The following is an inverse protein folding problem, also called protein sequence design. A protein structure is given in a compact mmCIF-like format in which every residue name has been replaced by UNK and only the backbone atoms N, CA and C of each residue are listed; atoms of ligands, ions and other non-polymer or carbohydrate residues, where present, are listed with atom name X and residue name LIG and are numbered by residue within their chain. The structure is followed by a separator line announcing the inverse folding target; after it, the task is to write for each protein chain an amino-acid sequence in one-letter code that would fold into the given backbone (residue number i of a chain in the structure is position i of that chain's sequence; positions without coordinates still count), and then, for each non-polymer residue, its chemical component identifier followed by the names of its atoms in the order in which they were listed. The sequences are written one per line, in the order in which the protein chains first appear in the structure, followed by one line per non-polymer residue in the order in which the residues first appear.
data_IF_765630807391
#
_entry.id   IF_765630807391
#
_cell.length_a   1.000
_cell.length_b   1.000
_cell.length_c   1.000
_cell.angle_alpha   90.00
_cell.angle_beta   90.00
_cell.angle_gamma   90.00
#
_symmetry.space_group_name_H-M   'P 1'
#
loop_
_entity.id
_entity.type
_entity.pdbx_description
1 polymer ?
#
# COMPACT_ATOMS: atom_id res chain seq x y z
N UNK A 1 -67.51 18.76 21.81
CA UNK A 1 -67.25 17.34 21.58
C UNK A 1 -66.31 16.99 20.64
N UNK A 2 -65.13 16.66 20.68
CA UNK A 2 -64.06 16.88 19.49
C UNK A 2 -64.39 15.61 18.61
N UNK A 3 -64.52 16.45 17.12
CA UNK A 3 -64.96 15.92 16.13
C UNK A 3 -63.37 14.79 16.05
N UNK A 4 -63.28 13.61 15.64
CA UNK A 4 -62.05 12.85 15.27
C UNK A 4 -62.05 12.35 14.43
N UNK A 5 -60.97 13.60 13.64
CA UNK A 5 -61.23 13.09 12.12
C UNK A 5 -59.91 11.44 12.23
N UNK A 6 -60.40 10.43 11.78
CA UNK A 6 -60.04 9.97 11.39
C UNK A 6 -58.43 9.61 10.32
N UNK A 7 -57.37 9.30 11.08
CA UNK A 7 -56.38 9.56 10.11
C UNK A 7 -56.13 8.53 8.67
N UNK A 8 -56.28 8.73 7.95
CA UNK A 8 -56.56 7.77 6.53
C UNK A 8 -54.92 7.39 6.16
N UNK A 9 -54.41 6.36 6.49
CA UNK A 9 -53.35 5.86 5.56
C UNK A 9 -52.72 6.60 4.44
N UNK A 10 -51.56 6.95 4.91
CA UNK A 10 -50.47 7.37 3.67
C UNK A 10 -50.46 6.16 2.49
N UNK A 11 -50.65 5.67 1.56
CA UNK A 11 -49.96 4.79 0.25
C UNK A 11 -49.90 5.56 -0.47
N UNK A 12 -48.48 6.66 -0.44
CA UNK A 12 -47.76 7.01 -1.69
C UNK A 12 -46.28 6.64 -1.94
N UNK A 13 -46.31 6.18 -3.63
CA UNK A 13 -45.58 6.20 -4.06
C UNK A 13 -45.19 4.65 -4.35
N UNK A 14 -45.66 3.85 -5.52
CA UNK A 14 -45.11 3.19 -6.00
C UNK A 14 -43.87 3.62 -6.79
N UNK A 15 -42.37 3.61 -6.54
CA UNK A 15 -41.28 3.88 -7.42
C UNK A 15 -41.38 2.88 -8.18
N UNK A 16 -41.77 2.70 -9.65
CA UNK A 16 -41.32 1.72 -10.56
C UNK A 16 -40.15 3.13 -11.56
N UNK A 17 -39.24 2.86 -11.88
CA UNK A 17 -38.03 3.28 -12.88
C UNK A 17 -36.68 2.40 -12.75
N UNK A 18 -36.54 1.04 -13.76
CA UNK A 18 -35.65 0.81 -14.23
C UNK A 18 -34.57 1.85 -14.29
N UNK A 19 -33.44 2.02 -13.89
CA UNK A 19 -32.17 1.72 -15.18
C UNK A 19 -30.94 1.22 -14.57
N UNK A 20 -30.74 0.23 -14.88
CA UNK A 20 -29.31 -0.57 -15.06
C UNK A 20 -28.54 0.67 -15.17
N UNK A 21 -28.08 1.27 -14.10
CA UNK A 21 -26.63 2.12 -14.31
C UNK A 21 -25.59 1.85 -15.13
N UNK A 22 -25.43 2.44 -15.97
CA UNK A 22 -24.30 1.70 -16.90
C UNK A 22 -23.06 1.61 -15.78
N UNK A 23 -22.35 0.91 -15.93
CA UNK A 23 -20.81 0.74 -15.36
C UNK A 23 -20.25 2.24 -15.84
N UNK A 24 -20.36 3.28 -15.23
CA UNK A 24 -18.90 4.01 -15.88
C UNK A 24 -17.87 3.27 -16.66
N UNK A 25 -17.62 3.30 -17.48
CA UNK A 25 -16.31 2.08 -17.82
C UNK A 25 -15.00 2.82 -17.44
N UNK A 26 -14.61 3.01 -16.39
CA UNK A 26 -13.70 3.92 -16.07
C UNK A 26 -12.40 3.08 -17.10
N UNK A 27 -12.10 3.35 -17.37
CA UNK A 27 -11.12 3.21 -18.81
C UNK A 27 -9.63 2.68 -18.16
N UNK A 28 -9.55 0.78 -17.81
CA UNK A 28 -8.48 0.42 -17.43
C UNK A 28 -7.49 0.11 -18.64
N UNK A 29 -6.55 0.88 -17.76
CA UNK A 29 -4.25 0.97 -18.74
C UNK A 29 -4.00 0.11 -18.15
N UNK A 30 -3.65 -0.89 -19.00
CA UNK A 30 -2.19 -1.79 -18.93
C UNK A 30 -0.83 -1.07 -19.03
N UNK A 31 0.03 -1.37 -17.99
CA UNK A 31 1.10 -0.66 -17.49
C UNK A 31 2.28 -1.13 -17.51
N UNK A 32 3.55 -0.90 -17.69
CA UNK A 32 4.79 -1.73 -17.40
C UNK A 32 5.31 -0.42 -15.80
N UNK A 33 5.73 -1.23 -14.66
CA UNK A 33 6.04 -0.49 -13.56
C UNK A 33 7.32 -0.90 -13.23
N UNK A 34 8.21 0.27 -13.64
CA UNK A 34 9.46 0.93 -13.69
C UNK A 34 10.77 0.84 -12.56
N UNK A 35 9.84 1.49 -11.45
CA UNK A 35 10.31 2.05 -9.78
C UNK A 35 9.77 1.92 -9.64
N UNK A 36 10.08 2.29 -8.14
CA UNK A 36 9.62 2.39 -6.85
C UNK A 36 9.46 3.69 -5.93
N UNK A 37 8.54 4.64 -6.26
CA UNK A 37 8.23 6.14 -5.60
C UNK A 37 8.92 5.87 -3.87
N UNK A 38 9.34 6.84 -3.15
CA UNK A 38 9.22 7.15 -1.90
C UNK A 38 7.74 6.85 -1.33
N UNK A 39 7.70 6.32 -0.08
CA UNK A 39 5.96 5.56 0.33
C UNK A 39 6.06 4.23 0.01
N UNK A 40 6.63 3.77 -1.56
CA UNK A 40 6.16 2.64 -1.72
C UNK A 40 5.16 2.08 -2.66
N UNK A 41 4.72 3.02 -3.53
CA UNK A 41 4.12 3.01 -4.98
C UNK A 41 4.85 2.55 -5.74
N UNK A 42 4.69 1.72 -6.45
CA UNK A 42 5.24 1.02 -7.72
C UNK A 42 4.64 2.41 -8.57
N UNK A 43 6.03 2.38 -9.75
CA UNK A 43 5.90 3.81 -10.63
C UNK A 43 6.27 3.03 -12.11
N UNK A 44 4.48 4.13 -12.90
CA UNK A 44 4.83 3.37 -14.29
C UNK A 44 4.61 4.65 -15.19
N UNK A 45 4.49 4.61 -16.22
CA UNK A 45 4.40 5.62 -17.30
C UNK A 45 3.49 5.37 -18.45
N UNK A 46 2.81 6.32 -18.29
CA UNK A 46 1.09 6.24 -19.70
C UNK A 46 1.14 7.42 -19.90
N UNK A 47 1.38 7.84 -21.41
CA UNK A 47 1.01 9.34 -22.07
C UNK A 47 1.69 10.10 -21.45
N UNK A 48 3.11 9.85 -21.44
CA UNK A 48 3.96 11.23 -20.69
C UNK A 48 3.38 11.46 -19.08
N UNK A 49 2.81 10.82 -18.55
CA UNK A 49 2.46 11.28 -17.07
C UNK A 49 2.90 9.70 -16.47
N UNK A 50 3.23 10.25 -15.37
CA UNK A 50 3.96 9.41 -13.95
C UNK A 50 2.48 8.64 -13.17
N UNK A 51 2.34 7.83 -13.48
CA UNK A 51 1.70 6.79 -12.88
C UNK A 51 1.61 5.90 -11.20
N UNK A 52 1.12 6.47 -10.40
CA UNK A 52 1.74 5.57 -8.35
C UNK A 52 0.63 4.65 -8.64
N UNK A 53 1.48 3.68 -8.76
CA UNK A 53 0.45 2.13 -8.65
C UNK A 53 0.98 1.71 -7.20
N UNK A 54 0.26 1.60 -6.43
CA UNK A 54 0.00 0.88 -4.77
C UNK A 54 -0.16 -0.58 -4.96
N UNK A 55 0.74 -0.99 -4.54
CA UNK A 55 0.68 -2.93 -4.18
C UNK A 55 1.19 -3.68 -5.66
N UNK A 56 2.05 -2.45 -6.31
CA UNK A 56 2.74 -2.97 -7.35
C UNK A 56 4.09 -3.23 -7.27
N UNK A 57 4.58 -4.06 -8.19
CA UNK A 57 5.97 -4.44 -8.15
C UNK A 57 6.95 -3.77 -9.49
N UNK A 58 8.20 -3.47 -9.29
CA UNK A 58 8.39 -3.06 -10.44
C UNK A 58 8.94 -4.35 -11.31
N UNK A 59 8.79 -4.30 -12.70
CA UNK A 59 9.38 -5.43 -13.58
C UNK A 59 7.39 -6.15 -14.01
N UNK A 60 7.05 -5.69 -13.39
CA UNK A 60 5.03 -6.31 -13.84
C UNK A 60 4.55 -5.58 -14.59
N UNK A 61 4.10 -5.63 -15.05
CA UNK A 61 2.74 -5.90 -16.42
C UNK A 61 1.40 -5.78 -15.52
N UNK A 62 1.01 -4.81 -15.27
CA UNK A 62 -0.16 -4.90 -15.00
C UNK A 62 -1.04 -3.61 -15.58
N UNK A 63 -2.98 -4.20 -14.91
CA UNK A 63 -3.86 -3.27 -15.47
C UNK A 63 -4.27 -2.48 -14.64
N UNK A 64 -4.32 -0.92 -14.83
CA UNK A 64 -4.77 0.06 -13.54
C UNK A 64 -5.75 0.65 -13.95
N UNK A 65 -6.79 1.45 -12.85
CA UNK A 65 -8.10 2.21 -12.85
C UNK A 65 -7.57 3.60 -12.55
N UNK A 66 -7.28 4.69 -13.47
CA UNK A 66 -6.66 6.15 -12.69
C UNK A 66 -7.80 6.40 -11.58
N UNK A 67 -7.55 6.69 -10.70
CA UNK A 67 -8.58 7.61 -9.69
C UNK A 67 -8.48 8.77 -9.13
N UNK A 68 -6.81 9.58 -9.10
CA UNK A 68 -6.95 10.91 -9.05
C UNK A 68 -5.83 10.96 -10.16
N UNK A 69 -6.62 12.34 -10.51
CA UNK A 69 -5.49 13.11 -11.80
C UNK A 69 -5.10 14.13 -10.98
N UNK A 70 -3.44 14.76 -11.36
CA UNK A 70 -3.14 16.04 -11.30
C UNK A 70 -1.95 16.62 -12.13
N UNK A 71 -1.63 17.69 -12.30
CA UNK A 71 -0.38 18.18 -13.45
C UNK A 71 0.68 17.25 -13.15
N UNK A 72 0.62 16.46 -14.40
CA UNK A 72 2.02 15.49 -14.77
C UNK A 72 2.18 14.28 -13.66
N UNK A 73 0.65 14.29 -13.18
CA UNK A 73 1.02 12.66 -12.70
C UNK A 73 -0.14 11.75 -12.22
N UNK A 74 -0.46 10.59 -11.81
CA UNK A 74 -1.49 10.12 -11.51
C UNK A 74 -1.73 9.29 -10.65
N UNK A 75 -2.62 8.85 -9.47
CA UNK A 75 -2.65 7.72 -8.52
C UNK A 75 -3.72 6.74 -9.77
N UNK A 76 -3.47 5.45 -9.37
CA UNK A 76 -4.52 4.39 -9.90
C UNK A 76 -4.10 3.43 -9.13
N UNK A 77 -5.59 2.45 -8.94
CA UNK A 77 -5.95 0.91 -8.04
C UNK A 77 -5.58 0.35 -9.15
N UNK A 78 -4.61 -0.79 -8.37
CA UNK A 78 -3.97 -2.06 -9.02
C UNK A 78 -5.81 -3.04 -9.58
N UNK A 79 -5.84 -3.33 -10.09
CA UNK A 79 -7.17 -4.17 -10.89
C UNK A 79 -6.37 -5.72 -11.19
N UNK A 80 -5.29 -5.69 -12.04
CA UNK A 80 -5.03 -7.12 -12.35
C UNK A 80 -3.65 -7.03 -12.37
N UNK A 81 -2.64 -8.37 -11.87
CA UNK A 81 -1.18 -8.30 -12.23
C UNK A 81 -1.01 -9.11 -13.81
N UNK A 82 -0.94 -8.93 -14.78
CA UNK A 82 -1.05 -9.51 -16.00
C UNK A 82 0.05 -10.06 -16.02
N UNK A 83 1.53 -9.63 -16.21
CA UNK A 83 2.52 -10.62 -16.07
C UNK A 83 3.45 -10.21 -14.19
N UNK A 84 3.70 -10.85 -13.01
CA UNK A 84 3.76 -10.38 -11.82
C UNK A 84 6.18 -10.72 -12.09
N UNK A 85 6.09 -10.01 -11.23
CA UNK A 85 7.52 -9.78 -10.90
C UNK A 85 7.87 -10.98 -10.14
N UNK A 86 9.49 -11.60 -10.06
CA UNK A 86 9.86 -12.42 -9.67
C UNK A 86 9.99 -12.81 -8.21
N UNK A 87 9.35 -11.61 -7.58
CA UNK A 87 10.17 -11.12 -6.16
C UNK A 87 8.32 -11.09 -5.37
N UNK A 88 7.75 -11.21 -6.36
CA UNK A 88 6.45 -11.22 -5.59
C UNK A 88 6.15 -12.31 -4.54
N UNK A 89 5.49 -12.17 -3.78
CA UNK A 89 4.59 -12.66 -2.96
C UNK A 89 3.69 -12.81 -2.54
N UNK A 90 2.87 -13.83 -1.53
CA UNK A 90 1.74 -13.72 -0.58
C UNK A 90 1.89 -12.80 0.76
N UNK A 91 1.28 -11.85 0.45
CA UNK A 91 1.24 -11.48 2.04
C UNK A 91 0.55 -11.74 2.85
N UNK A 92 1.82 -11.78 4.46
CA UNK A 92 1.50 -12.68 5.49
C UNK A 92 0.35 -12.13 6.24
N UNK A 93 0.06 -10.79 6.03
CA UNK A 93 -0.40 -10.16 6.61
C UNK A 93 -1.53 -9.01 5.99
N UNK A 94 -2.40 -9.24 5.11
CA UNK A 94 -3.18 -8.32 4.13
C UNK A 94 -3.47 -7.63 4.51
N UNK A 95 -4.21 -7.35 5.43
CA UNK A 95 -5.07 -6.56 6.53
C UNK A 95 -4.30 -5.23 7.03
N UNK A 96 -3.31 -5.71 7.27
CA UNK A 96 -1.88 -4.48 7.45
C UNK A 96 -1.51 -3.18 6.39
N UNK A 97 -1.54 -3.96 5.20
CA UNK A 97 -1.33 -3.03 4.03
C UNK A 97 -1.22 -1.63 3.74
N UNK A 98 -2.36 -1.19 4.48
CA UNK A 98 -2.51 0.21 4.77
C UNK A 98 -1.54 0.93 6.01
N UNK A 99 -1.56 -0.15 7.06
CA UNK A 99 -1.21 0.36 8.14
C UNK A 99 0.22 0.11 8.53
N UNK A 100 0.93 0.58 7.17
CA UNK A 100 2.62 0.92 7.24
C UNK A 100 3.07 -0.63 6.70
N UNK A 101 2.35 -1.88 6.45
CA UNK A 101 3.19 -2.79 6.18
C UNK A 101 3.14 -2.73 4.51
N UNK A 102 3.27 -1.85 4.14
CA UNK A 102 2.90 -1.92 2.30
C UNK A 102 3.66 -2.66 1.67
N UNK A 103 4.58 -2.92 1.66
CA UNK A 103 6.06 -4.05 1.33
C UNK A 103 5.70 -5.61 1.74
N UNK A 104 4.39 -5.75 1.67
CA UNK A 104 4.67 -7.32 2.31
C UNK A 104 4.15 -8.49 0.99
N UNK A 105 3.72 -7.94 0.08
CA UNK A 105 3.74 -8.30 -1.41
C UNK A 105 4.93 -8.33 -2.29
N UNK A 106 6.21 -8.13 -1.48
CA UNK A 106 7.58 -8.16 -2.17
C UNK A 106 8.04 -8.88 -1.50
N UNK A 107 8.99 -10.09 -2.27
CA UNK A 107 10.41 -10.87 -1.44
C UNK A 107 11.12 -9.69 -0.39
N UNK A 108 11.59 -10.25 1.06
CA UNK A 108 12.66 -9.21 1.56
C UNK A 108 13.66 -9.15 1.22
N UNK A 109 14.31 -9.65 0.39
CA UNK A 109 15.96 -9.12 -0.10
C UNK A 109 15.69 -8.09 -1.16
N UNK A 110 14.74 -8.16 -2.10
CA UNK A 110 13.78 -7.14 -2.83
C UNK A 110 13.44 -5.78 -2.01
N UNK A 111 13.03 -5.97 -0.50
CA UNK A 111 12.78 -4.78 -0.12
C UNK A 111 14.04 -4.40 0.24
N UNK A 112 14.73 -5.20 0.51
CA UNK A 112 16.39 -4.13 0.80
C UNK A 112 16.89 -3.40 -0.24
N UNK A 113 16.76 -3.87 -1.71
CA UNK A 113 17.08 -3.53 -2.54
C UNK A 113 16.96 -2.41 -2.53
N UNK A 114 15.39 -2.12 -3.12
CA UNK A 114 14.66 -1.28 -3.33
C UNK A 114 14.62 -0.01 -2.54
N UNK A 115 14.66 -0.05 -1.07
CA UNK A 115 15.12 0.74 -0.15
C UNK A 115 16.45 1.65 -0.19
N UNK A 116 17.68 0.76 -0.57
CA UNK A 116 18.67 1.12 -1.11
C UNK A 116 18.90 1.91 -2.32
N UNK A 117 17.94 1.66 -3.01
CA UNK A 117 17.78 2.34 -4.58
C UNK A 117 16.69 3.64 -4.22
N UNK A 118 15.51 3.74 -3.68
CA UNK A 118 14.94 4.96 -3.37
C UNK A 118 16.00 5.94 -2.29
N UNK A 119 17.21 5.69 -1.60
CA UNK A 119 17.85 6.13 -1.12
C UNK A 119 18.99 6.61 -1.96
N UNK A 120 19.30 6.30 -3.24
CA UNK A 120 20.19 6.56 -4.04
C UNK A 120 19.80 7.77 -4.44
N UNK A 121 18.07 7.13 -5.54
CA UNK A 121 17.47 8.06 -6.32
C UNK A 121 17.11 9.82 -5.24
N UNK A 122 17.01 9.63 -3.95
CA UNK A 122 17.10 10.42 -3.30
C UNK A 122 17.74 11.55 -3.26
N UNK A 123 19.73 10.62 -3.05
CA UNK A 123 20.68 11.65 -2.93
C UNK A 123 20.63 12.10 -4.01
N UNK A 124 20.92 11.83 -5.33
CA UNK A 124 21.20 12.17 -6.32
C UNK A 124 20.19 13.37 -6.67
N UNK A 125 18.74 13.22 -6.27
CA UNK A 125 17.59 14.35 -6.98
C UNK A 125 17.82 15.49 -6.06
N UNK A 126 17.57 15.29 -4.59
CA UNK A 126 17.56 16.16 -3.27
C UNK A 126 18.64 16.57 -3.11
N UNK A 127 19.45 15.43 -2.56
CA UNK A 127 20.58 15.91 -2.27
C UNK A 127 21.91 16.15 -2.77
N UNK A 128 22.00 16.33 -4.39
CA UNK A 128 22.66 16.65 -5.29
C UNK A 128 24.20 16.00 -5.00
N UNK A 129 24.49 14.69 -4.51
CA UNK A 129 25.12 14.12 -4.42
C UNK A 129 25.24 12.69 -4.98
N UNK A 130 25.37 13.12 -6.27
CA UNK A 130 25.48 12.17 -7.83
C UNK A 130 26.22 10.67 -7.64
N UNK A 131 27.27 10.90 -6.47
CA UNK A 131 28.51 9.91 -6.20
C UNK A 131 28.59 9.53 -4.97
N UNK A 132 27.54 9.85 -4.34
CA UNK A 132 27.51 9.59 -2.90
C UNK A 132 27.71 7.87 -2.55
N UNK A 133 28.15 7.30 -1.95
CA UNK A 133 28.19 5.57 -1.40
C UNK A 133 27.18 5.68 -0.45
N UNK A 134 25.75 4.81 -1.37
CA UNK A 134 24.74 4.02 -0.52
C UNK A 134 25.44 2.23 -0.14
N UNK A 135 25.07 2.01 1.17
CA UNK A 135 25.39 0.81 1.98
C UNK A 135 24.58 0.12 1.40
N UNK A 136 24.95 -1.54 1.36
CA UNK A 136 23.68 -2.22 1.21
C UNK A 136 22.29 -1.71 2.27
N UNK A 137 20.80 -2.08 2.12
CA UNK A 137 20.69 -1.61 3.39
C UNK A 137 20.88 -2.96 3.88
N UNK A 138 20.37 -2.87 5.66
CA UNK A 138 20.68 -4.33 6.48
C UNK A 138 19.53 -4.25 6.87
N UNK A 139 19.21 -5.84 6.77
CA UNK A 139 18.00 -6.33 6.75
C UNK A 139 17.98 -6.99 8.29
N UNK A 140 16.67 -7.21 8.86
CA UNK A 140 16.61 -8.18 10.19
C UNK A 140 16.84 -9.41 9.84
N UNK A 141 17.76 -9.97 10.98
CA UNK A 141 17.92 -11.46 10.47
C UNK A 141 17.07 -12.16 10.93
N UNK A 142 16.53 -13.24 10.29
CA UNK A 142 15.50 -13.99 10.26
C UNK A 142 15.35 -15.04 12.05
N UNK A 143 16.41 -14.63 12.88
CA UNK A 143 16.42 -15.40 14.13
C UNK A 143 16.86 -14.55 14.79
N UNK A 144 15.83 -14.14 16.21
CA UNK A 144 16.40 -13.57 17.24
C UNK A 144 17.88 -14.14 17.55
N UNK A 145 18.98 -12.97 17.74
CA UNK A 145 19.61 -13.82 18.23
C UNK A 145 19.43 -13.66 19.87
N UNK A 146 19.98 -14.91 20.88
CA UNK A 146 19.53 -15.65 21.65
C UNK A 146 19.86 -14.54 22.63
N UNK A 147 20.66 -13.31 22.45
CA UNK A 147 21.13 -12.29 24.02
C UNK A 147 20.34 -11.33 24.29
N UNK A 148 19.29 -10.67 22.61
CA UNK A 148 17.77 -10.41 22.73
C UNK A 148 16.81 -11.10 23.59
N UNK A 149 16.88 -12.70 23.39
CA UNK A 149 15.90 -12.65 24.43
C UNK A 149 16.15 -12.98 25.61
N UNK A 150 17.05 -13.20 26.36
CA UNK A 150 18.00 -13.03 27.36
C UNK A 150 17.86 -11.38 27.88
N UNK A 151 17.48 -10.30 27.35
CA UNK A 151 17.47 -9.29 27.46
C UNK A 151 16.17 -8.79 27.85
N UNK A 152 15.27 -9.19 27.13
CA UNK A 152 13.68 -8.97 27.17
C UNK A 152 13.10 -9.98 28.21
N UNK A 153 14.01 -11.19 28.84
CA UNK A 153 13.39 -12.18 29.73
C UNK A 153 14.03 -11.28 30.93
N UNK A 154 15.47 -10.63 31.20
CA UNK A 154 16.16 -10.10 32.27
C UNK A 154 15.14 -8.75 32.29
N UNK A 155 14.68 -7.78 31.60
CA UNK A 155 13.97 -6.83 31.62
C UNK A 155 12.26 -7.11 32.59
N UNK A 156 11.66 -8.60 31.69
CA UNK A 156 10.92 -8.72 32.88
C UNK A 156 10.93 -9.88 34.05
N UNK A 157 12.04 -9.67 34.01
CA UNK A 157 12.13 -10.94 35.86
C UNK A 157 12.40 -9.34 36.66
N UNK A 158 13.39 -8.04 36.07
CA UNK A 158 13.94 -6.90 36.95
C UNK A 158 12.13 -6.24 37.02
N UNK A 159 11.19 -6.08 36.25
CA UNK A 159 10.03 -5.36 36.67
C UNK A 159 9.11 -6.67 37.48
N UNK A 160 8.88 -7.64 37.40
CA UNK A 160 8.56 -8.53 38.09
C UNK A 160 9.44 -8.38 39.51
N UNK A 161 10.48 -8.33 39.66
CA UNK A 161 11.27 -8.48 41.03
C UNK A 161 10.21 -7.08 41.74
N UNK A 162 10.29 -6.25 41.12
CA UNK A 162 9.90 -4.69 41.37
C UNK A 162 8.71 -4.52 42.18
N UNK A 163 7.65 -5.50 41.27
CA UNK A 163 6.54 -5.90 41.71
C UNK A 163 5.94 -6.47 43.06
N UNK A 164 7.06 -7.38 43.48
CA UNK A 164 6.51 -7.92 44.52
C UNK A 164 7.16 -8.02 45.69
N UNK A 165 8.21 -6.83 45.42
CA UNK A 165 8.70 -5.71 46.74
C UNK A 165 7.74 -4.39 47.11
N UNK A 166 7.33 -4.45 46.99
CA UNK A 166 6.03 -3.38 47.17
C UNK A 166 4.57 -3.63 47.33
#
# INVERSE_FOLDING_TARGET
MKDTKTLERWDGHQRQSLSSGAAEVNMSIDVELTDLAYGGDAVGRYEGRVLFVPGGIPGERVRVEIVEERRGHARAELLEILRPAPERVEPAYPQLTDSGCQWQHIAYPAQLTWKAHIVRQLLVRIGKQPDALVHPTIGMPATIPPGIIAIMLYLRWVLRAKLVLN
#
